data_IF_815037057369
#
_entry.id   IF_815037057369
#
_cell.length_a   1.000
_cell.length_b   1.000
_cell.length_c   1.000
_cell.angle_alpha   90.00
_cell.angle_beta   90.00
_cell.angle_gamma   90.00
#
_symmetry.space_group_name_H-M   'P 1'
#
loop_
_entity.id
_entity.type
_entity.pdbx_description
1 polymer ?
#
# COMPACT_ATOMS: atom_id res chain seq x y z
N UNK A 1 -62.11 -15.44 -5.53
CA UNK A 1 -62.18 -16.51 -6.54
C UNK A 1 -61.76 -16.28 -7.85
N UNK A 2 -60.53 -16.23 -8.39
CA UNK A 2 -60.35 -17.01 -9.66
C UNK A 2 -58.79 -17.76 -9.69
N UNK A 3 -59.05 -18.89 -9.87
CA UNK A 3 -58.14 -20.19 -9.50
C UNK A 3 -57.01 -20.17 -11.22
N UNK A 4 -55.84 -19.98 -10.99
CA UNK A 4 -54.78 -19.74 -11.49
C UNK A 4 -54.09 -21.43 -11.51
N UNK A 5 -54.21 -22.05 -12.98
CA UNK A 5 -53.80 -23.36 -13.26
C UNK A 5 -52.59 -23.24 -13.27
N UNK A 6 -51.67 -24.61 -12.87
CA UNK A 6 -50.42 -24.83 -12.81
C UNK A 6 -50.46 -25.45 -14.04
N UNK A 7 -49.59 -25.10 -14.91
CA UNK A 7 -49.00 -25.68 -16.52
C UNK A 7 -48.05 -26.78 -15.84
N UNK A 8 -48.20 -27.71 -15.66
CA UNK A 8 -46.87 -28.90 -15.44
C UNK A 8 -46.01 -28.98 -17.02
N UNK A 9 -44.62 -28.70 -16.49
CA UNK A 9 -43.49 -28.58 -17.54
C UNK A 9 -43.00 -29.48 -17.42
N UNK A 10 -42.83 -31.13 -17.68
CA UNK A 10 -42.37 -31.98 -18.32
C UNK A 10 -40.75 -32.54 -17.89
N UNK A 11 -39.89 -32.54 -17.19
CA UNK A 11 -38.29 -32.67 -17.76
C UNK A 11 -37.95 -33.17 -18.60
N UNK A 12 -37.07 -32.69 -19.53
CA UNK A 12 -36.17 -33.33 -20.60
C UNK A 12 -35.28 -33.78 -20.09
N UNK A 13 -35.14 -34.82 -20.17
CA UNK A 13 -34.61 -35.99 -20.09
C UNK A 13 -32.87 -36.32 -20.98
N UNK A 14 -32.01 -34.84 -20.94
CA UNK A 14 -30.61 -34.82 -21.65
C UNK A 14 -29.86 -35.82 -21.39
N UNK A 15 -29.30 -37.39 -22.68
CA UNK A 15 -28.63 -38.10 -21.79
C UNK A 15 -27.29 -37.77 -22.36
N UNK A 16 -26.37 -37.14 -21.19
CA UNK A 16 -25.12 -37.06 -21.51
C UNK A 16 -24.14 -38.44 -22.46
N UNK A 17 -23.95 -38.42 -23.16
CA UNK A 17 -23.14 -39.79 -23.22
C UNK A 17 -21.60 -38.85 -23.04
N UNK A 18 -21.08 -39.83 -22.17
CA UNK A 18 -19.96 -39.50 -21.68
C UNK A 18 -19.06 -40.21 -22.69
N UNK A 19 -18.37 -39.23 -23.94
CA UNK A 19 -17.19 -39.85 -24.38
C UNK A 19 -15.62 -40.12 -23.41
N UNK A 20 -15.79 -40.91 -22.73
CA UNK A 20 -13.80 -41.18 -21.97
C UNK A 20 -13.07 -41.05 -23.12
N UNK A 21 -12.06 -40.02 -23.39
CA UNK A 21 -11.14 -40.13 -24.65
C UNK A 21 -10.15 -40.48 -23.07
N UNK A 22 -9.40 -41.45 -23.00
CA UNK A 22 -8.29 -41.88 -22.59
C UNK A 22 -6.80 -40.53 -22.95
N UNK A 23 -7.09 -39.78 -22.27
CA UNK A 23 -5.68 -39.41 -22.52
C UNK A 23 -4.48 -40.11 -21.95
N UNK A 24 -4.02 -40.65 -22.52
CA UNK A 24 -2.81 -41.38 -21.63
C UNK A 24 -1.40 -39.87 -22.03
N UNK A 25 -1.66 -39.63 -20.37
CA UNK A 25 -0.78 -38.32 -20.08
C UNK A 25 0.82 -39.77 -20.35
N UNK A 26 1.24 -39.14 -21.35
CA UNK A 26 3.41 -39.57 -21.50
C UNK A 26 3.35 -38.99 -20.00
N UNK A 27 3.64 -39.77 -19.15
CA UNK A 27 4.18 -39.18 -17.81
C UNK A 27 5.85 -39.51 -17.60
N UNK A 28 6.38 -37.99 -18.36
CA UNK A 28 7.59 -37.66 -17.28
C UNK A 28 7.77 -37.71 -16.56
N UNK A 29 8.19 -38.75 -15.69
CA UNK A 29 8.30 -38.96 -14.61
C UNK A 29 9.30 -37.91 -14.00
N UNK A 30 9.07 -36.67 -13.70
CA UNK A 30 9.90 -35.70 -13.01
C UNK A 30 9.64 -36.28 -11.33
N UNK A 31 10.44 -36.51 -10.41
CA UNK A 31 10.77 -36.34 -9.09
C UNK A 31 10.23 -35.11 -8.83
N UNK A 32 9.24 -35.09 -8.38
CA UNK A 32 8.70 -33.67 -7.73
C UNK A 32 10.38 -33.27 -6.45
N UNK A 33 10.59 -32.84 -6.56
CA UNK A 33 11.90 -32.43 -5.41
C UNK A 33 10.75 -31.66 -4.42
N UNK A 34 10.25 -32.25 -3.93
CA UNK A 34 9.43 -31.61 -2.50
C UNK A 34 10.72 -30.79 -1.88
N UNK A 35 11.24 -30.11 -1.24
CA UNK A 35 12.45 -29.61 -0.74
C UNK A 35 11.68 -29.47 0.78
N UNK A 36 12.13 -30.12 1.63
CA UNK A 36 11.65 -30.27 3.25
C UNK A 36 12.54 -29.39 3.94
N UNK A 37 11.74 -28.88 5.00
CA UNK A 37 12.12 -27.50 6.04
C UNK A 37 11.64 -28.06 7.63
N UNK A 38 12.77 -27.89 8.33
CA UNK A 38 12.26 -28.36 9.76
C UNK A 38 13.57 -27.66 10.57
N UNK A 39 12.66 -27.86 12.12
CA UNK A 39 14.00 -26.80 13.11
C UNK A 39 15.49 -27.40 13.19
N UNK A 40 15.39 -28.88 12.45
CA UNK A 40 16.87 -28.86 12.42
C UNK A 40 17.75 -29.02 10.89
N UNK A 41 16.94 -28.72 10.04
CA UNK A 41 17.06 -28.48 8.57
C UNK A 41 16.48 -28.08 7.61
N UNK A 42 17.54 -26.97 7.19
CA UNK A 42 16.59 -26.15 6.11
C UNK A 42 16.99 -26.54 4.81
N UNK A 43 16.21 -27.29 4.32
CA UNK A 43 16.01 -27.34 2.80
C UNK A 43 16.78 -28.81 2.36
N UNK A 44 17.51 -29.44 3.58
CA UNK A 44 18.52 -30.63 2.97
C UNK A 44 19.19 -30.74 1.88
N UNK A 45 19.07 -31.86 1.52
CA UNK A 45 19.74 -32.02 -0.14
C UNK A 45 18.96 -31.53 -1.37
N UNK A 46 18.88 -30.55 -1.86
CA UNK A 46 18.92 -29.62 -3.00
C UNK A 46 19.35 -29.48 -3.80
N UNK A 47 18.83 -29.47 -5.47
CA UNK A 47 19.84 -29.12 -6.64
C UNK A 47 19.46 -27.86 -7.58
N UNK A 48 20.46 -27.55 -8.04
CA UNK A 48 19.99 -26.63 -9.17
C UNK A 48 20.87 -26.46 -10.19
N UNK A 49 20.93 -26.92 -11.17
CA UNK A 49 21.86 -27.60 -11.97
C UNK A 49 22.18 -26.24 -13.07
N UNK A 50 21.12 -25.64 -13.37
CA UNK A 50 21.13 -24.96 -14.78
C UNK A 50 20.61 -23.59 -14.54
N UNK A 51 20.59 -22.08 -15.33
CA UNK A 51 19.97 -21.25 -15.04
C UNK A 51 18.38 -21.53 -15.75
N UNK A 52 17.57 -20.38 -15.64
CA UNK A 52 16.53 -20.07 -16.41
C UNK A 52 15.14 -19.96 -14.79
N UNK A 53 14.23 -20.31 -15.55
CA UNK A 53 12.68 -20.38 -14.40
C UNK A 53 12.35 -21.88 -14.28
N UNK A 54 12.69 -21.18 -12.75
CA UNK A 54 12.24 -22.74 -12.08
C UNK A 54 11.11 -22.80 -10.81
N UNK A 55 10.84 -23.29 -10.66
CA UNK A 55 9.83 -24.02 -10.00
C UNK A 55 9.51 -25.04 -8.51
N UNK A 56 10.12 -24.18 -7.17
CA UNK A 56 10.44 -25.24 -6.20
C UNK A 56 8.91 -25.84 -5.70
N UNK A 57 9.01 -26.46 -5.33
CA UNK A 57 7.56 -26.98 -3.88
C UNK A 57 8.34 -27.17 -2.49
N UNK A 58 8.14 -26.31 -1.84
CA UNK A 58 8.37 -26.41 -0.45
C UNK A 58 7.39 -27.05 0.56
N UNK A 59 7.81 -27.72 1.57
CA UNK A 59 7.05 -28.13 2.72
C UNK A 59 7.69 -27.76 3.92
N UNK A 60 7.09 -27.35 4.70
CA UNK A 60 7.40 -27.37 5.94
C UNK A 60 6.65 -28.19 7.06
N UNK A 61 7.86 -29.44 7.26
CA UNK A 61 8.00 -30.26 7.68
C UNK A 61 7.66 -29.73 10.04
N UNK A 62 7.72 -28.52 9.89
CA UNK A 62 7.36 -28.28 11.40
C UNK A 62 5.95 -27.98 11.94
N UNK A 63 6.41 -27.91 13.26
CA UNK A 63 5.12 -27.88 14.19
C UNK A 63 4.43 -26.27 14.49
N UNK A 64 5.31 -25.50 13.89
CA UNK A 64 5.21 -24.39 14.04
C UNK A 64 5.18 -23.61 12.41
N UNK A 65 4.99 -22.47 12.29
CA UNK A 65 4.66 -21.21 11.26
C UNK A 65 6.30 -20.87 11.35
N UNK A 66 6.79 -19.79 9.82
CA UNK A 66 7.49 -19.54 9.48
C UNK A 66 7.97 -18.80 8.08
N UNK A 67 9.09 -18.69 7.75
CA UNK A 67 9.45 -18.14 6.39
C UNK A 67 10.29 -18.81 6.38
N UNK A 68 10.80 -19.01 4.62
CA UNK A 68 11.99 -19.55 3.83
C UNK A 68 12.01 -18.80 2.63
N UNK A 69 13.48 -18.12 2.67
CA UNK A 69 13.94 -17.48 2.00
C UNK A 69 14.63 -18.23 0.69
N UNK A 70 14.87 -17.74 -0.18
CA UNK A 70 15.74 -18.23 -1.16
C UNK A 70 16.33 -17.09 -1.21
N UNK A 71 18.57 -17.39 -0.54
CA UNK A 71 19.21 -16.52 -0.60
C UNK A 71 20.49 -16.61 -1.11
N UNK A 72 21.31 -15.07 -1.60
CA UNK A 72 22.60 -15.31 -1.78
C UNK A 72 23.45 -15.68 -0.54
N UNK A 73 23.86 -16.44 -0.31
CA UNK A 73 24.81 -16.67 0.92
C UNK A 73 26.01 -16.16 1.26
N UNK A 74 26.64 -15.20 0.45
CA UNK A 74 27.52 -14.38 0.57
C UNK A 74 27.18 -13.18 1.22
N UNK A 75 25.82 -12.09 0.37
CA UNK A 75 25.32 -11.23 1.22
C UNK A 75 24.45 -10.97 2.02
N UNK A 76 23.66 -12.73 1.90
CA UNK A 76 22.29 -12.45 2.63
C UNK A 76 21.10 -11.80 2.01
N UNK A 77 21.50 -10.93 0.54
CA UNK A 77 20.51 -10.77 -0.06
C UNK A 77 19.08 -11.89 -0.55
N UNK A 78 18.23 -11.47 0.05
CA UNK A 78 16.82 -12.72 -0.81
C UNK A 78 16.52 -12.27 -2.38
N UNK A 79 16.71 -13.38 -2.82
CA UNK A 79 15.85 -13.61 -4.44
C UNK A 79 14.44 -14.26 -4.50
N UNK A 80 13.93 -14.90 -3.74
CA UNK A 80 12.68 -15.03 -3.30
C UNK A 80 12.53 -15.37 -1.99
N UNK A 81 11.26 -15.62 -1.47
CA UNK A 81 10.29 -15.48 -0.53
C UNK A 81 9.11 -16.18 -0.30
N UNK A 82 8.54 -17.60 0.67
CA UNK A 82 7.45 -17.59 1.39
C UNK A 82 7.38 -17.26 2.88
N UNK A 83 7.12 -16.20 2.96
CA UNK A 83 6.07 -15.88 3.60
C UNK A 83 4.65 -16.70 4.60
N UNK A 84 4.54 -16.71 5.95
CA UNK A 84 3.63 -17.32 6.51
C UNK A 84 3.53 -18.83 6.15
N UNK A 85 4.84 -19.34 6.46
CA UNK A 85 4.71 -20.87 5.78
C UNK A 85 3.97 -21.63 6.45
N UNK A 86 2.42 -22.22 6.38
CA UNK A 86 1.93 -23.07 7.47
C UNK A 86 2.68 -24.48 7.88
N UNK A 87 2.74 -24.59 9.26
CA UNK A 87 2.95 -26.58 9.47
C UNK A 87 1.97 -27.27 8.93
N UNK A 88 2.89 -28.13 8.54
CA UNK A 88 2.58 -29.07 7.68
C UNK A 88 2.02 -28.91 6.23
N UNK A 89 2.49 -27.72 5.36
CA UNK A 89 1.80 -27.12 4.20
C UNK A 89 2.79 -26.59 3.12
N UNK A 90 2.50 -27.60 2.20
CA UNK A 90 3.33 -26.83 0.61
C UNK A 90 2.87 -25.78 0.14
N UNK A 91 4.07 -25.34 -0.02
CA UNK A 91 4.15 -23.83 -1.06
C UNK A 91 4.81 -23.96 -2.08
N UNK A 92 4.76 -22.94 -3.45
CA UNK A 92 5.60 -22.98 -4.46
C UNK A 92 6.32 -21.92 -4.57
N UNK A 93 7.37 -22.12 -4.63
CA UNK A 93 8.60 -20.83 -5.03
C UNK A 93 8.75 -21.09 -6.21
N UNK A 94 8.58 -19.50 -7.42
CA UNK A 94 9.02 -19.81 -8.86
C UNK A 94 9.57 -18.52 -9.08
N UNK A 95 10.98 -18.52 -9.77
CA UNK A 95 11.70 -17.50 -10.50
C UNK A 95 12.77 -17.56 -11.24
N UNK A 96 13.26 -16.81 -12.11
CA UNK A 96 14.16 -16.93 -12.72
C UNK A 96 15.33 -16.79 -12.00
N UNK A 97 16.47 -17.86 -12.11
CA UNK A 97 17.64 -18.20 -11.25
C UNK A 97 18.42 -18.44 -12.66
N UNK A 98 19.71 -17.25 -11.96
CA UNK A 98 20.94 -16.96 -13.35
C UNK A 98 21.92 -17.57 -12.18
N UNK A 99 22.87 -17.33 -12.94
CA UNK A 99 24.26 -18.11 -12.33
C UNK A 99 24.71 -17.65 -11.19
N UNK A 100 25.05 -18.27 -9.97
CA UNK A 100 25.26 -17.80 -8.46
C UNK A 100 25.41 -19.10 -7.10
N UNK A 101 25.19 -18.41 -6.17
CA UNK A 101 25.15 -19.17 -5.34
C UNK A 101 23.75 -19.32 -4.59
N UNK A 102 23.06 -19.72 -4.06
CA UNK A 102 21.95 -19.94 -3.65
C UNK A 102 21.88 -20.79 -2.39
N UNK A 103 21.26 -19.94 -1.45
CA UNK A 103 20.70 -21.25 -0.33
C UNK A 103 19.63 -20.74 0.24
N UNK A 104 19.13 -21.69 0.85
CA UNK A 104 18.02 -21.42 1.52
C UNK A 104 18.36 -21.22 3.15
N UNK A 105 17.10 -20.22 3.67
CA UNK A 105 17.03 -19.33 4.84
C UNK A 105 16.19 -19.99 5.11
N UNK A 106 15.82 -20.07 6.92
CA UNK A 106 14.75 -20.96 7.79
C UNK A 106 14.58 -20.00 8.67
N UNK A 107 13.27 -19.21 9.06
CA UNK A 107 12.61 -18.60 10.06
C UNK A 107 12.05 -18.65 10.21
N UNK A 108 11.74 -20.18 11.32
CA UNK A 108 10.77 -20.86 11.83
C UNK A 108 10.31 -19.72 13.64
N UNK A 109 9.43 -19.64 14.04
CA UNK A 109 8.66 -19.06 15.10
C UNK A 109 9.41 -19.83 16.25
N UNK A 110 10.15 -19.31 17.06
CA UNK A 110 10.82 -19.10 18.44
C UNK A 110 12.29 -20.20 18.19
N UNK A 111 12.60 -20.02 17.00
CA UNK A 111 14.12 -20.43 16.84
C UNK A 111 14.64 -19.21 16.21
N UNK A 112 16.55 -19.76 16.57
CA UNK A 112 17.47 -18.89 15.52
C UNK A 112 16.94 -18.76 13.89
N UNK A 113 17.76 -17.96 13.18
CA UNK A 113 17.51 -18.39 11.55
C UNK A 113 18.43 -19.64 11.83
N UNK A 114 18.16 -19.98 10.82
CA UNK A 114 19.31 -21.47 9.86
C UNK A 114 19.35 -20.87 8.35
N UNK A 115 20.70 -21.64 7.91
CA UNK A 115 20.94 -21.16 6.16
C UNK A 115 21.06 -22.54 6.26
N UNK A 116 20.58 -23.42 4.91
CA UNK A 116 20.71 -24.45 4.69
C UNK A 116 22.07 -25.08 3.82
N UNK A 117 22.04 -25.67 3.12
CA UNK A 117 23.59 -26.16 1.76
C UNK A 117 23.11 -25.11 1.05
N UNK A 118 24.42 -24.52 0.48
CA UNK A 118 24.28 -23.54 -0.44
C UNK A 118 24.62 -24.56 -2.16
N UNK A 119 23.98 -24.54 -2.86
CA UNK A 119 24.23 -24.85 -4.30
C UNK A 119 24.89 -23.99 -4.98
N UNK A 120 25.35 -23.99 -6.18
CA UNK A 120 26.08 -23.28 -7.31
C UNK A 120 25.59 -23.50 -8.32
N UNK A 121 24.71 -22.58 -9.34
CA UNK A 121 24.55 -22.65 -10.74
C UNK A 121 25.38 -22.05 -11.43
N UNK A 122 26.07 -22.75 -12.44
CA UNK A 122 27.83 -22.45 -13.00
C UNK A 122 26.75 -21.51 -14.58
N UNK A 123 28.06 -20.25 -14.70
CA UNK A 123 27.90 -19.68 -16.19
C UNK A 123 27.76 -18.02 -15.78
N UNK A 124 27.31 -17.74 -16.68
CA UNK A 124 27.41 -16.20 -16.41
C UNK A 124 25.87 -15.53 -17.05
N UNK A 125 25.10 -16.51 -16.50
CA UNK A 125 23.50 -15.97 -16.96
C UNK A 125 22.97 -15.29 -15.82
N UNK A 126 22.39 -13.56 -16.09
CA UNK A 126 21.77 -12.91 -15.23
C UNK A 126 20.29 -13.45 -14.59
N UNK A 127 20.43 -13.88 -13.76
CA UNK A 127 18.94 -13.53 -13.47
C UNK A 127 18.27 -12.68 -12.14
N UNK A 128 17.14 -12.73 -11.36
CA UNK A 128 16.81 -11.89 -10.46
C UNK A 128 18.16 -11.82 -9.54
N UNK A 129 18.14 -10.13 -9.18
CA UNK A 129 18.50 -9.55 -8.57
C UNK A 129 17.99 -10.25 -6.57
N UNK A 130 19.15 -10.56 -6.01
CA UNK A 130 19.17 -10.40 -4.61
C UNK A 130 19.14 -9.19 -3.88
N UNK A 131 17.93 -9.21 -2.93
CA UNK A 131 17.96 -8.07 -2.52
C UNK A 131 18.32 -7.92 -1.24
N UNK A 132 19.36 -7.16 -0.43
CA UNK A 132 19.11 -7.31 1.03
C UNK A 132 17.90 -6.52 1.57
N UNK A 133 17.48 -7.21 2.67
CA UNK A 133 15.99 -6.88 3.18
C UNK A 133 16.45 -5.27 4.76
N UNK A 134 15.91 -4.72 4.98
CA UNK A 134 16.00 -3.76 6.16
C UNK A 134 15.76 -4.61 7.49
N UNK A 135 16.63 -4.74 8.85
CA UNK A 135 16.09 -4.45 9.87
C UNK A 135 14.77 -4.06 10.26
N UNK A 136 14.66 -4.34 11.53
CA UNK A 136 13.73 -3.90 12.44
C UNK A 136 14.88 -2.96 13.32
N UNK A 137 15.46 -2.95 13.64
CA UNK A 137 16.85 -2.15 13.82
C UNK A 137 17.26 -0.53 13.22
N UNK A 138 17.05 -0.83 12.05
CA UNK A 138 17.17 -0.03 10.91
C UNK A 138 16.39 1.06 10.65
N UNK A 139 15.34 0.53 10.59
CA UNK A 139 13.68 1.11 10.51
C UNK A 139 13.50 2.14 12.13
N UNK A 140 14.28 1.78 12.95
CA UNK A 140 13.88 2.61 14.33
C UNK A 140 14.16 3.73 13.89
N UNK A 141 15.18 4.46 13.52
CA UNK A 141 15.34 5.90 13.49
C UNK A 141 14.49 6.62 12.52
N UNK A 142 14.69 5.90 11.49
CA UNK A 142 13.25 6.44 10.50
C UNK A 142 11.70 6.82 10.31
N UNK A 143 11.51 5.11 11.90
CA UNK A 143 9.90 5.59 11.99
C UNK A 143 9.90 7.04 13.37
N UNK A 144 10.60 6.90 14.49
CA UNK A 144 10.90 8.12 14.85
C UNK A 144 11.14 9.52 14.22
N UNK A 145 11.75 9.83 13.34
CA UNK A 145 12.25 11.10 12.25
C UNK A 145 10.60 10.97 11.81
N UNK A 146 9.92 10.18 11.16
CA UNK A 146 8.31 10.42 10.93
C UNK A 146 7.35 10.38 11.64
N UNK A 147 7.54 10.20 13.25
CA UNK A 147 6.91 10.09 14.21
C UNK A 147 6.61 12.05 14.35
N UNK A 148 8.24 12.39 14.85
CA UNK A 148 8.42 14.21 14.76
C UNK A 148 8.02 14.68 13.58
N UNK A 149 7.91 14.23 12.34
CA UNK A 149 7.46 15.37 11.13
C UNK A 149 5.87 15.31 11.40
N UNK A 150 5.19 14.07 11.91
CA UNK A 150 3.63 14.11 11.79
C UNK A 150 3.28 15.07 12.99
N UNK A 151 4.42 14.71 13.90
CA UNK A 151 3.60 15.97 15.56
C UNK A 151 3.67 17.35 14.59
N UNK A 152 4.57 17.63 13.86
CA UNK A 152 4.97 19.09 13.42
C UNK A 152 3.82 19.30 12.34
N UNK A 153 3.08 18.20 11.70
CA UNK A 153 2.04 18.52 10.83
C UNK A 153 0.76 18.67 11.71
N UNK A 154 0.67 17.98 12.77
CA UNK A 154 -0.82 17.64 13.47
C UNK A 154 -1.00 19.09 13.98
N UNK A 155 0.39 19.40 14.51
CA UNK A 155 0.30 21.14 15.39
C UNK A 155 0.02 22.19 14.26
N UNK A 156 0.14 22.30 13.42
CA UNK A 156 0.15 23.15 12.16
C UNK A 156 -1.41 22.67 12.40
N UNK A 157 -2.04 21.56 11.52
CA UNK A 157 -3.43 21.10 11.44
C UNK A 157 -4.38 21.97 12.79
N UNK A 158 -3.91 21.98 13.66
CA UNK A 158 -4.41 22.10 14.88
C UNK A 158 -4.51 23.97 14.28
N UNK A 159 -4.17 24.71 14.04
CA UNK A 159 -4.29 25.69 13.59
C UNK A 159 -4.88 26.14 12.88
N UNK A 160 -4.78 25.39 11.48
CA UNK A 160 -5.39 25.03 10.65
C UNK A 160 -7.54 25.22 10.61
N UNK A 161 -7.36 24.03 11.40
CA UNK A 161 -8.60 23.48 12.12
C UNK A 161 -9.34 24.58 12.34
N UNK A 162 -8.78 25.70 13.85
CA UNK A 162 -9.34 26.33 14.28
C UNK A 162 -9.41 27.91 13.51
N UNK A 163 -8.91 27.59 12.43
CA UNK A 163 -9.27 29.09 11.72
C UNK A 163 -10.62 28.78 10.93
N UNK A 164 -10.74 27.61 10.44
CA UNK A 164 -11.85 26.86 9.52
C UNK A 164 -12.94 27.06 10.06
N UNK A 165 -12.87 26.50 11.15
CA UNK A 165 -14.09 26.44 12.62
C UNK A 165 -14.25 28.11 13.01
N UNK A 166 -13.39 29.01 13.28
CA UNK A 166 -13.91 30.46 13.23
C UNK A 166 -14.08 31.35 12.08
N UNK A 167 -14.16 30.67 11.23
CA UNK A 167 -14.69 31.22 10.25
C UNK A 167 -16.38 30.83 9.76
N UNK A 168 -16.61 29.69 10.30
CA UNK A 168 -17.81 28.97 10.26
C UNK A 168 -18.58 29.58 11.19
N UNK A 169 -17.95 29.80 12.23
CA UNK A 169 -18.39 30.97 13.36
C UNK A 169 -19.23 32.10 13.24
N UNK A 170 -18.15 32.83 12.61
CA UNK A 170 -18.71 33.70 12.20
C UNK A 170 -19.76 34.06 10.85
N UNK A 171 -20.14 33.01 10.33
CA UNK A 171 -20.89 32.91 9.40
C UNK A 171 -20.10 32.98 8.01
N UNK A 172 -18.89 33.05 7.78
CA UNK A 172 -18.01 33.27 6.28
C UNK A 172 -17.48 32.16 5.85
N UNK A 173 -19.00 31.90 5.15
CA UNK A 173 -18.58 30.08 4.33
C UNK A 173 -17.20 30.85 2.70
N UNK A 174 -16.71 31.87 2.44
CA UNK A 174 -16.06 32.13 1.57
C UNK A 174 -14.92 32.05 1.77
N UNK A 175 -14.74 32.90 3.71
CA UNK A 175 -13.61 32.11 4.24
C UNK A 175 -12.95 30.96 4.64
N UNK A 176 -14.10 29.88 4.92
CA UNK A 176 -14.31 28.69 5.07
C UNK A 176 -13.84 27.79 4.16
N UNK A 177 -14.43 27.94 3.01
CA UNK A 177 -14.02 27.90 1.77
C UNK A 177 -12.39 27.85 1.00
N UNK A 178 -11.68 28.99 1.42
CA UNK A 178 -10.58 29.33 1.11
C UNK A 178 -9.55 28.38 2.00
N UNK A 179 -9.92 28.18 3.39
CA UNK A 179 -9.06 27.94 4.44
C UNK A 179 -9.41 26.16 4.59
N UNK A 180 -10.43 25.43 3.89
CA UNK A 180 -10.64 23.70 4.27
C UNK A 180 -9.60 23.40 3.31
N UNK A 181 -9.04 23.83 2.07
CA UNK A 181 -8.06 23.38 1.24
C UNK A 181 -6.65 23.21 1.69
N UNK A 182 -6.23 24.08 2.55
CA UNK A 182 -4.95 24.29 3.26
C UNK A 182 -4.87 23.15 4.38
N UNK A 183 -5.74 22.96 5.80
CA UNK A 183 -5.81 22.22 6.49
C UNK A 183 -6.22 20.87 6.04
N UNK A 184 -6.78 20.70 5.19
CA UNK A 184 -7.27 19.23 4.30
C UNK A 184 -5.80 18.74 3.77
N UNK A 185 -5.12 19.62 3.10
CA UNK A 185 -3.57 19.19 2.38
C UNK A 185 -2.42 18.81 3.62
N UNK A 186 -2.35 19.22 4.09
CA UNK A 186 -1.50 18.80 5.66
C UNK A 186 -2.04 17.88 5.88
N UNK A 187 -3.32 17.60 6.67
CA UNK A 187 -3.91 16.07 6.52
C UNK A 187 -3.30 15.29 5.96
N UNK A 188 -3.58 15.42 4.39
CA UNK A 188 -2.76 14.39 3.45
C UNK A 188 -1.24 14.12 3.44
N UNK A 189 -0.57 15.49 3.61
CA UNK A 189 1.03 15.02 3.73
C UNK A 189 1.32 13.91 4.74
N UNK A 190 0.66 13.93 6.09
CA UNK A 190 0.78 12.61 6.77
C UNK A 190 0.55 11.26 6.98
N UNK A 191 -0.44 10.63 5.54
CA UNK A 191 -0.43 9.10 4.90
C UNK A 191 0.10 8.03 5.71
N UNK A 192 1.51 7.97 6.08
CA UNK A 192 2.34 7.13 6.33
C UNK A 192 1.92 6.91 8.09
N UNK A 193 0.97 7.59 8.45
CA UNK A 193 0.56 7.70 9.96
C UNK A 193 -0.80 7.49 10.14
N UNK A 194 -1.77 6.89 9.04
CA UNK A 194 -2.66 7.16 8.82
C UNK A 194 -3.41 5.37 9.61
N UNK A 195 -2.71 4.81 9.64
CA UNK A 195 -3.00 3.35 10.75
C UNK A 195 -2.96 3.48 12.02
N UNK A 196 -1.65 4.23 12.73
CA UNK A 196 -1.39 4.27 14.13
C UNK A 196 -2.19 6.02 14.49
N UNK A 197 -3.15 6.41 13.63
CA UNK A 197 -4.12 7.34 13.59
C UNK A 197 -5.55 6.39 14.56
N UNK A 198 -5.51 5.35 14.18
CA UNK A 198 -6.51 4.79 14.35
C UNK A 198 -8.20 5.36 13.58
N UNK A 199 -8.79 5.11 15.23
CA UNK A 199 -9.86 5.70 14.63
C UNK A 199 -9.91 7.28 14.47
N UNK A 200 -8.91 8.22 14.66
CA UNK A 200 -9.16 9.10 14.44
C UNK A 200 -8.97 9.76 12.86
N UNK A 201 -8.33 8.63 12.23
CA UNK A 201 -8.50 9.27 10.52
C UNK A 201 -9.86 8.98 9.90
N UNK A 202 -10.78 7.83 10.38
CA UNK A 202 -12.26 7.63 10.42
C UNK A 202 -12.70 9.07 10.85
N UNK A 203 -12.66 9.58 11.82
CA UNK A 203 -13.00 10.95 12.04
C UNK A 203 -12.46 12.01 11.41
N UNK A 204 -11.46 12.03 11.35
CA UNK A 204 -10.86 13.21 10.82
C UNK A 204 -11.05 13.34 9.00
N UNK A 205 -10.50 12.59 8.33
CA UNK A 205 -10.68 12.41 6.95
C UNK A 205 -11.57 10.79 6.43
N UNK A 206 -12.53 10.44 7.36
CA UNK A 206 -13.51 9.32 6.77
C UNK A 206 -14.27 9.64 5.54
N UNK A 207 -14.23 8.87 4.66
CA UNK A 207 -15.53 9.20 3.04
C UNK A 207 -16.89 8.55 3.62
N UNK A 208 -17.83 9.07 3.16
CA UNK A 208 -19.27 8.94 3.18
C UNK A 208 -19.68 7.67 2.82
N UNK A 209 -18.87 6.51 2.18
CA UNK A 209 -18.91 5.48 1.51
C UNK A 209 -20.09 4.33 2.17
N UNK A 210 -19.63 4.44 3.32
CA UNK A 210 -19.69 3.55 4.57
C UNK A 210 -21.35 3.79 4.99
N UNK A 211 -21.32 5.55 4.95
CA UNK A 211 -22.24 5.71 6.13
C UNK A 211 -23.25 6.42 5.52
N UNK A 212 -22.67 7.27 3.66
CA UNK A 212 -23.75 7.93 3.67
C UNK A 212 -23.22 9.14 3.68
N UNK A 213 -23.60 10.26 2.70
CA UNK A 213 -23.85 11.90 3.24
C UNK A 213 -24.63 12.18 3.60
N UNK A 214 -25.76 11.06 3.95
CA UNK A 214 -26.76 11.60 4.91
C UNK A 214 -27.06 11.12 6.70
N UNK A 215 -25.88 10.98 6.39
CA UNK A 215 -25.25 9.81 8.46
C UNK A 215 -24.96 10.99 9.16
N UNK A 216 -25.67 11.05 10.11
CA UNK A 216 -24.99 12.44 11.50
C UNK A 216 -24.13 11.77 11.87
N UNK A 217 -23.27 10.98 11.55
CA UNK A 217 -22.12 10.50 12.17
C UNK A 217 -20.92 10.53 11.34
N UNK A 218 -21.07 10.67 10.01
CA UNK A 218 -19.94 11.63 9.22
C UNK A 218 -19.81 12.63 9.35
N UNK A 219 -18.55 12.72 9.80
CA UNK A 219 -17.80 13.82 9.66
C UNK A 219 -16.38 14.21 9.49
N UNK A 220 -15.44 15.32 10.11
CA UNK A 220 -14.37 15.11 9.01
C UNK A 220 -14.03 16.20 8.39
N UNK A 221 -13.10 15.92 7.50
CA UNK A 221 -12.44 17.17 6.41
C UNK A 221 -13.51 16.79 4.92
N UNK A 222 -13.88 15.62 4.47
CA UNK A 222 -14.64 15.50 3.38
C UNK A 222 -16.09 15.71 4.09
N UNK A 223 -16.94 15.79 5.17
CA UNK A 223 -18.45 15.70 5.67
C UNK A 223 -18.55 17.69 5.03
N UNK A 224 -17.21 18.46 5.80
CA UNK A 224 -17.42 19.82 5.67
C UNK A 224 -17.02 20.28 4.29
N UNK A 225 -16.22 19.30 3.63
CA UNK A 225 -16.39 20.03 1.87
C UNK A 225 -17.60 19.68 1.78
N UNK A 226 -18.19 18.68 1.61
CA UNK A 226 -19.48 18.59 1.17
C UNK A 226 -20.61 19.38 1.72
N UNK A 227 -20.50 19.93 2.55
CA UNK A 227 -21.66 20.77 3.03
C UNK A 227 -21.27 22.87 2.59
N UNK A 228 -20.29 22.50 2.59
CA UNK A 228 -19.42 23.76 2.09
C UNK A 228 -19.72 24.01 0.41
N UNK A 229 -19.63 23.13 -0.30
CA UNK A 229 -19.86 23.16 -1.77
C UNK A 229 -21.56 22.55 -1.88
N UNK A 230 -22.11 22.37 -1.50
CA UNK A 230 -23.74 21.84 -1.08
C UNK A 230 -24.27 22.77 -0.47
N UNK A 231 -24.14 24.20 -0.26
CA UNK A 231 -24.96 25.04 -0.29
C UNK A 231 -25.83 25.35 1.50
N UNK A 232 -25.19 23.91 2.48
CA UNK A 232 -25.08 24.23 3.73
C UNK A 232 -25.03 25.28 4.39
N UNK A 233 -25.95 26.26 5.35
CA UNK A 233 -25.67 27.47 6.36
C UNK A 233 -24.29 27.06 7.04
N UNK A 234 -23.21 28.59 7.55
CA UNK A 234 -22.57 28.32 8.25
C UNK A 234 -23.01 27.22 9.64
N UNK A 235 -24.02 27.89 9.71
CA UNK A 235 -24.73 27.43 11.68
C UNK A 235 -24.96 26.11 11.53
N UNK A 236 -25.28 25.13 10.21
CA UNK A 236 -25.39 24.03 10.32
C UNK A 236 -23.99 23.54 10.17
N UNK A 237 -23.01 24.13 9.97
CA UNK A 237 -21.41 23.38 9.47
C UNK A 237 -20.43 23.40 10.71
N UNK A 238 -20.78 24.59 11.61
CA UNK A 238 -20.10 24.77 13.02
C UNK A 238 -20.01 23.35 14.01
N UNK A 239 -20.94 22.51 13.88
CA UNK A 239 -20.89 21.52 14.89
C UNK A 239 -19.85 20.92 14.29
N UNK A 240 -19.66 20.24 13.46
CA UNK A 240 -18.81 19.84 12.57
C UNK A 240 -17.34 20.19 12.54
N UNK A 241 -17.26 21.39 12.01
CA UNK A 241 -15.73 22.03 12.36
C UNK A 241 -15.46 22.20 14.06
N UNK A 242 -16.67 22.05 14.82
CA UNK A 242 -15.85 22.08 16.35
C UNK A 242 -15.57 20.52 16.97
N UNK A 243 -16.00 19.56 16.06
CA UNK A 243 -15.56 18.23 16.15
C UNK A 243 -14.27 18.29 15.67
N UNK A 244 -14.18 18.70 14.30
CA UNK A 244 -13.06 18.47 13.62
C UNK A 244 -11.79 19.06 14.30
N UNK A 245 -11.56 20.18 14.81
CA UNK A 245 -10.79 20.81 16.13
C UNK A 245 -10.83 20.08 17.23
N UNK A 246 -11.89 19.25 17.84
CA UNK A 246 -11.46 18.16 18.71
C UNK A 246 -10.98 17.39 18.39
N UNK A 247 -11.19 16.58 17.45
CA UNK A 247 -10.47 15.51 17.11
C UNK A 247 -9.02 15.54 16.53
N UNK A 248 -8.95 16.12 15.98
CA UNK A 248 -7.58 16.65 15.53
C UNK A 248 -6.62 17.04 16.55
N UNK A 249 -7.37 17.93 17.73
CA UNK A 249 -6.43 18.01 18.65
C UNK A 249 -6.05 17.12 20.16
N UNK A 250 -7.29 15.80 19.96
CA UNK A 250 -7.08 14.73 20.72
C UNK A 250 -5.95 13.95 20.36
N UNK A 251 -6.22 13.66 18.85
CA UNK A 251 -4.78 12.93 18.37
C UNK A 251 -3.91 13.95 18.19
N UNK A 252 -3.01 15.17 17.93
CA UNK A 252 -1.91 15.49 19.03
C UNK A 252 -1.67 15.39 20.24
N UNK A 253 -2.90 15.29 21.17
CA UNK A 253 -2.69 14.93 22.43
C UNK A 253 -2.23 13.54 22.59
N UNK A 254 -2.95 12.56 22.14
CA UNK A 254 -2.37 11.24 22.07
C UNK A 254 -1.13 10.83 21.29
N UNK A 255 -0.54 11.66 20.20
CA UNK A 255 0.30 11.11 19.35
C UNK A 255 1.84 10.82 19.77
N UNK A 256 2.36 11.25 21.23
CA UNK A 256 3.55 10.94 22.02
C UNK A 256 3.15 9.72 22.19
N UNK A 257 2.14 8.59 22.56
CA UNK A 257 2.04 7.35 22.85
C UNK A 257 1.22 6.48 21.78
N UNK A 258 1.27 7.06 20.88
CA UNK A 258 1.37 6.44 19.23
C UNK A 258 2.60 6.02 18.79
N UNK A 259 2.59 4.74 18.53
CA UNK A 259 3.63 3.50 17.32
C UNK A 259 3.34 3.60 16.54
N UNK A 260 4.18 4.03 15.10
CA UNK A 260 4.09 3.90 13.81
C UNK A 260 4.80 2.65 14.03
N UNK A 261 3.55 1.21 13.37
CA UNK A 261 4.44 0.22 12.81
C UNK A 261 5.42 0.35 12.09
N UNK A 262 6.67 -0.62 11.90
CA UNK A 262 7.51 -0.33 11.19
C UNK A 262 7.58 -0.66 10.24
N UNK A 263 6.96 -1.79 9.72
CA UNK A 263 6.34 -2.34 8.23
C UNK A 263 5.87 -0.79 7.41
N UNK A 264 5.28 -0.07 8.08
CA UNK A 264 4.30 0.76 7.45
C UNK A 264 5.49 1.69 7.17
N UNK A 265 6.36 2.26 7.06
CA UNK A 265 7.60 2.98 7.11
C UNK A 265 8.09 2.89 5.97
N UNK A 266 7.68 1.75 5.38
CA UNK A 266 8.48 0.96 3.78
C UNK A 266 6.96 1.09 3.14
N UNK A 267 6.26 0.08 3.40
CA UNK A 267 4.67 -0.13 2.79
C UNK A 267 3.84 1.07 2.38
N UNK A 268 4.21 1.82 3.41
CA UNK A 268 3.12 3.65 3.19
C UNK A 268 3.87 4.30 1.71
N UNK A 269 5.09 3.91 1.46
CA UNK A 269 5.64 4.81 0.46
C UNK A 269 5.15 4.47 -0.85
N UNK A 270 4.08 3.16 -0.32
CA UNK A 270 3.56 2.59 -1.84
C UNK A 270 1.87 3.41 -2.07
N UNK A 271 1.84 2.45 -0.71
CA UNK A 271 0.05 2.70 -0.13
C UNK A 271 -0.46 4.09 -0.50
N UNK A 272 0.27 5.31 -0.04
CA UNK A 272 -0.40 6.33 -0.23
C UNK A 272 -0.65 6.99 -1.96
N UNK A 273 0.25 6.54 -2.86
CA UNK A 273 -0.01 6.26 -4.30
C UNK A 273 -0.78 6.05 -4.99
N UNK A 274 -1.44 4.49 -3.92
CA UNK A 274 -2.16 3.38 -4.66
C UNK A 274 -3.71 4.09 -4.26
N UNK A 275 -3.82 4.54 -2.67
CA UNK A 275 -4.98 5.24 -2.59
C UNK A 275 -5.46 6.39 -3.56
N UNK A 276 -4.17 7.45 -3.62
CA UNK A 276 -4.53 8.30 -4.46
C UNK A 276 -4.93 8.25 -5.69
N UNK A 277 -4.82 6.74 -6.31
CA UNK A 277 -5.08 6.59 -8.01
C UNK A 277 -6.55 5.78 -7.62
N UNK A 278 -6.19 5.15 -6.58
CA UNK A 278 -8.27 4.52 -6.21
C UNK A 278 -8.86 5.40 -6.01
N UNK A 279 -8.80 6.59 -5.36
CA UNK A 279 -10.02 7.44 -5.16
C UNK A 279 -9.71 9.35 -5.41
N UNK A 280 -8.86 9.57 -5.36
CA UNK A 280 -8.16 10.83 -5.95
C UNK A 280 -8.37 10.89 -7.32
N UNK A 281 -7.51 10.63 -8.11
CA UNK A 281 -7.85 10.68 -9.39
C UNK A 281 -8.83 9.68 -10.22
N UNK A 282 -9.86 8.99 -9.16
CA UNK A 282 -11.05 8.59 -9.83
C UNK A 282 -12.39 9.81 -10.01
N UNK A 283 -11.75 10.67 -9.05
CA UNK A 283 -12.93 11.61 -8.18
C UNK A 283 -13.82 11.42 -7.20
N UNK A 284 -13.35 10.25 -6.57
CA UNK A 284 -14.28 9.28 -5.48
C UNK A 284 -14.67 10.28 -4.24
N UNK A 285 -13.09 11.17 -3.95
CA UNK A 285 -13.25 12.07 -3.05
C UNK A 285 -13.29 13.25 -2.91
N UNK A 286 -13.87 13.39 -4.53
CA UNK A 286 -14.38 14.85 -4.40
C UNK A 286 -15.90 15.40 -3.98
N UNK A 287 -15.88 16.00 -2.93
CA UNK A 287 -17.62 16.25 -2.58
C UNK A 287 -17.84 17.72 -2.67
N UNK A 288 -17.35 18.08 -4.05
CA UNK A 288 -17.50 18.97 -4.61
C UNK A 288 -16.36 20.28 -4.82
N UNK A 289 -15.19 20.16 -3.67
CA UNK A 289 -14.54 21.41 -3.88
C UNK A 289 -13.31 21.62 -5.54
N UNK A 290 -13.80 20.20 -6.28
CA UNK A 290 -13.25 19.92 -7.25
C UNK A 290 -11.42 19.86 -7.54
N UNK A 291 -10.53 19.32 -5.98
CA UNK A 291 -9.69 19.89 -5.73
C UNK A 291 -8.45 18.58 -5.44
N UNK A 292 -8.97 17.74 -5.97
CA UNK A 292 -8.64 15.84 -5.68
C UNK A 292 -7.18 16.03 -6.27
N UNK A 293 -7.23 16.84 -7.14
CA UNK A 293 -5.53 16.90 -7.98
C UNK A 293 -4.50 17.78 -6.74
N UNK A 294 -4.82 18.54 -5.98
CA UNK A 294 -4.09 18.83 -4.86
C UNK A 294 -3.64 18.38 -4.01
N UNK A 295 -5.04 17.44 -3.58
CA UNK A 295 -4.71 15.82 -2.79
C UNK A 295 -3.48 14.90 -2.92
N UNK A 296 -3.50 14.74 -4.27
CA UNK A 296 -2.57 14.08 -5.19
C UNK A 296 -1.41 14.53 -4.93
N UNK A 297 -1.22 15.55 -5.20
CA UNK A 297 0.34 16.18 -4.81
C UNK A 297 0.44 16.39 -3.44
N UNK A 298 -0.33 16.37 -2.40
CA UNK A 298 0.24 16.71 -1.18
C UNK A 298 0.88 14.82 -0.48
N UNK A 299 -0.04 13.91 -1.14
CA UNK A 299 0.27 12.68 -1.29
C UNK A 299 1.53 12.29 -1.55
N UNK A 300 1.88 12.98 -2.80
CA UNK A 300 3.08 12.81 -3.46
C UNK A 300 4.36 13.40 -2.73
N UNK A 301 4.24 14.71 -1.76
CA UNK A 301 5.04 15.24 -0.76
C UNK A 301 5.29 14.22 0.62
N UNK A 302 4.32 13.63 1.33
CA UNK A 302 4.07 12.58 2.08
C UNK A 302 5.13 11.51 1.40
N UNK A 303 4.83 10.88 0.54
CA UNK A 303 5.68 9.78 -0.20
C UNK A 303 6.88 10.45 -0.10
N UNK A 304 7.77 11.69 -0.69
CA UNK A 304 8.99 11.92 -0.59
C UNK A 304 9.71 11.92 0.80
N UNK A 305 8.87 12.09 1.97
CA UNK A 305 9.16 12.57 3.21
C UNK A 305 9.28 11.25 3.46
N UNK A 306 8.98 10.09 3.25
CA UNK A 306 9.42 8.61 3.50
C UNK A 306 10.28 8.37 3.22
N UNK A 307 10.99 8.26 1.80
CA UNK A 307 11.46 8.16 0.88
C UNK A 307 12.89 9.06 1.07
N UNK A 308 12.76 10.13 1.43
CA UNK A 308 14.10 11.11 2.18
C UNK A 308 14.46 10.45 3.33
N UNK A 309 13.68 9.59 4.17
CA UNK A 309 13.95 8.79 5.85
C UNK A 309 14.57 7.74 5.30
N UNK A 310 14.12 7.35 4.69
CA UNK A 310 14.44 5.40 4.12
C UNK A 310 15.97 6.04 3.04
N UNK A 311 16.02 7.14 2.34
CA UNK A 311 17.03 7.06 1.36
C UNK A 311 18.66 6.62 1.89
N UNK A 312 19.14 6.69 2.81
CA UNK A 312 20.26 5.99 3.49
C UNK A 312 19.93 4.26 3.91
N UNK A 313 19.54 3.79 3.71
CA UNK A 313 18.88 2.34 3.65
C UNK A 313 18.61 1.90 2.17
N UNK A 314 18.02 2.61 1.46
CA UNK A 314 17.71 2.56 -0.17
C UNK A 314 18.91 2.91 -1.35
N UNK A 315 19.68 3.69 -1.10
CA UNK A 315 20.93 3.99 -2.15
C UNK A 315 21.93 2.77 -2.26
N UNK A 316 21.79 1.97 -1.08
CA UNK A 316 22.83 0.93 -1.43
C UNK A 316 22.15 -0.35 -1.75
N UNK A 317 20.34 -0.31 -1.93
CA UNK A 317 19.57 -1.53 -1.80
C UNK A 317 18.83 -1.55 -2.88
N UNK A 318 18.64 -0.51 -3.46
CA UNK A 318 17.65 -0.21 -4.88
C UNK A 318 18.41 0.78 -5.99
N UNK A 319 18.69 -0.28 -6.72
CA UNK A 319 19.33 0.56 -7.80
C UNK A 319 18.60 1.48 -8.90
N UNK A 320 17.09 0.87 -8.79
CA UNK A 320 15.81 1.61 -8.96
C UNK A 320 15.78 3.25 -8.46
N UNK A 321 16.46 3.50 -7.81
CA UNK A 321 15.53 4.76 -6.70
C UNK A 321 15.40 5.87 -7.60
N UNK A 322 16.50 5.99 -8.83
CA UNK A 322 16.32 7.33 -9.31
C UNK A 322 15.15 7.27 -10.23
N UNK A 323 14.60 5.95 -10.76
CA UNK A 323 13.54 6.03 -11.44
C UNK A 323 12.00 6.39 -10.59
N UNK A 324 12.11 5.89 -9.40
CA UNK A 324 11.28 6.80 -8.28
C UNK A 324 11.16 8.16 -8.73
N UNK A 325 12.26 8.97 -8.42
CA UNK A 325 12.27 10.16 -8.24
C UNK A 325 11.86 10.99 -9.61
N UNK A 326 12.24 10.30 -10.65
CA UNK A 326 11.52 10.58 -12.17
C UNK A 326 10.29 10.93 -12.21
N UNK A 327 9.88 9.66 -12.06
CA UNK A 327 7.86 8.95 -11.82
C UNK A 327 7.61 9.69 -10.84
N UNK A 328 7.69 10.43 -9.58
CA UNK A 328 6.84 11.41 -8.65
C UNK A 328 7.39 12.83 -9.40
N UNK A 329 8.27 12.95 -10.00
CA UNK A 329 8.98 14.57 -10.71
C UNK A 329 7.50 14.33 -12.02
N UNK A 330 7.72 13.67 -12.74
CA UNK A 330 6.94 13.63 -13.59
C UNK A 330 4.76 13.49 -13.48
N UNK A 331 4.67 12.62 -12.28
CA UNK A 331 3.09 12.90 -11.77
C UNK A 331 3.08 14.25 -11.57
N UNK A 332 3.89 15.01 -10.40
CA UNK A 332 3.65 16.39 -9.82
C UNK A 332 3.78 17.30 -11.11
N UNK A 333 4.45 17.32 -11.90
CA UNK A 333 4.60 18.12 -13.35
C UNK A 333 3.30 17.99 -14.30
N UNK A 334 2.96 17.14 -13.94
CA UNK A 334 1.68 16.97 -14.63
C UNK A 334 0.08 17.14 -14.15
N UNK A 335 0.10 17.30 -12.86
CA UNK A 335 -0.70 17.57 -11.42
C UNK A 335 -0.66 19.09 -11.81
N UNK A 336 0.53 19.52 -11.52
CA UNK A 336 0.88 21.03 -11.63
C UNK A 336 0.74 22.32 -12.98
N UNK A 337 -0.09 21.26 -14.09
CA UNK A 337 -0.25 21.99 -15.44
C UNK A 337 -1.78 21.94 -15.12
N UNK A 338 -3.08 21.12 -14.48
CA UNK A 338 -3.74 21.18 -14.24
C UNK A 338 -4.38 22.68 -12.85
N UNK A 339 -3.23 23.00 -12.39
CA UNK A 339 -3.88 24.02 -11.75
C UNK A 339 -4.07 25.20 -12.68
N UNK A 340 -5.16 26.20 -12.17
CA UNK A 340 -5.73 27.18 -13.47
C UNK A 340 -4.79 29.04 -12.69
N UNK A 341 -4.75 29.47 -13.54
CA UNK A 341 -4.46 31.46 -12.67
C UNK A 341 -5.62 31.58 -11.89
N UNK A 342 -5.27 32.01 -11.22
CA UNK A 342 -6.48 32.19 -9.77
C UNK A 342 -6.46 31.53 -8.86
N UNK A 343 -5.64 30.13 -9.19
CA UNK A 343 -5.69 29.19 -7.32
C UNK A 343 -6.74 28.47 -7.40
N UNK A 344 -6.98 28.24 -8.64
CA UNK A 344 -8.38 27.00 -9.03
C UNK A 344 -7.37 25.85 -9.46
N UNK A 345 -8.00 24.65 -9.26
CA UNK A 345 -7.84 23.63 -10.19
C UNK A 345 -8.68 23.10 -11.46
N UNK A 346 -8.13 22.22 -12.25
CA UNK A 346 -9.39 21.34 -12.87
C UNK A 346 -9.56 20.32 -11.93
N UNK A 347 -11.42 20.20 -11.81
CA UNK A 347 -11.46 19.17 -11.01
C UNK A 347 -11.62 17.27 -12.17
N UNK A 348 -11.12 16.63 -11.60
CA UNK A 348 -10.95 15.58 -12.00
C UNK A 348 -11.83 15.18 -13.41
N UNK A 349 -12.97 15.51 -12.83
CA UNK A 349 -13.74 15.14 -14.11
C UNK A 349 -14.39 16.03 -14.88
N UNK A 350 -13.55 16.68 -15.37
CA UNK A 350 -13.26 17.74 -16.60
C UNK A 350 -11.93 17.93 -17.25
N UNK A 351 -11.15 17.13 -16.61
CA UNK A 351 -10.18 16.28 -17.29
C UNK A 351 -9.84 16.39 -18.79
N UNK A 352 -9.27 16.93 -20.07
CA UNK A 352 -8.97 16.07 -21.05
C UNK A 352 -8.57 15.03 -20.94
N UNK A 353 -9.19 14.11 -21.78
CA UNK A 353 -8.86 12.80 -21.81
C UNK A 353 -6.98 12.05 -21.57
N UNK A 354 -6.89 13.13 -22.47
CA UNK A 354 -5.03 13.50 -22.74
C UNK A 354 -3.92 13.32 -21.17
N UNK A 355 -4.85 14.46 -20.17
CA UNK A 355 -4.24 14.90 -19.08
C UNK A 355 -4.52 13.50 -18.27
N UNK A 356 -5.73 13.00 -18.07
CA UNK A 356 -5.88 12.00 -17.69
C UNK A 356 -5.36 10.93 -17.69
N UNK A 357 -5.05 10.08 -18.97
CA UNK A 357 -4.27 9.29 -19.38
C UNK A 357 -2.88 9.52 -18.58
N UNK A 358 -2.92 10.60 -19.13
CA UNK A 358 -1.08 11.09 -18.59
C UNK A 358 -0.49 11.14 -17.05
N UNK A 359 -1.91 11.81 -16.63
CA UNK A 359 -1.66 11.57 -15.01
C UNK A 359 -1.75 9.94 -14.66
N UNK A 360 -2.77 9.75 -15.25
CA UNK A 360 -2.87 7.94 -14.38
C UNK A 360 -2.04 6.84 -14.87
N UNK A 361 -1.28 7.09 -15.80
CA UNK A 361 0.08 6.81 -16.54
C UNK A 361 1.24 6.62 -15.39
N UNK A 362 1.37 8.33 -15.51
CA UNK A 362 2.65 8.52 -14.61
C UNK A 362 2.44 8.24 -13.00
N UNK A 363 1.25 8.01 -12.28
CA UNK A 363 0.67 7.60 -10.99
C UNK A 363 1.12 6.36 -11.34
N UNK A 364 0.61 5.28 -11.75
CA UNK A 364 1.08 3.62 -12.66
C UNK A 364 2.83 3.56 -12.40
N UNK A 365 3.06 4.03 -13.56
CA UNK A 365 4.93 4.13 -12.95
C UNK A 365 5.17 4.43 -11.72
N UNK A 366 5.00 5.14 -11.13
CA UNK A 366 5.48 5.77 -9.72
C UNK A 366 5.27 4.42 -8.70
N UNK A 367 4.17 3.74 -8.74
CA UNK A 367 3.85 3.27 -8.51
C UNK A 367 4.63 1.89 -8.66
N UNK A 368 5.01 1.11 -9.53
CA UNK A 368 5.96 0.12 -10.09
C UNK A 368 7.34 0.60 -9.73
N UNK A 369 7.72 2.09 -9.57
CA UNK A 369 9.03 1.74 -9.08
C UNK A 369 9.21 1.70 -7.24
N UNK A 370 8.05 2.21 -6.91
CA UNK A 370 7.80 2.45 -5.84
C UNK A 370 7.62 0.98 -4.83
N UNK A 371 6.97 0.28 -5.90
CA UNK A 371 6.82 -1.37 -5.21
C UNK A 371 8.00 -2.49 -4.23
N UNK A 372 8.91 -2.36 -5.24
CA UNK A 372 9.96 -3.07 -4.56
C UNK A 372 10.62 -2.32 -3.04
N UNK A 373 10.36 -0.96 -3.22
CA UNK A 373 10.81 -0.50 -1.64
C UNK A 373 9.58 -0.98 -0.16
N UNK A 374 8.52 -1.33 -0.82
CA UNK A 374 7.70 -1.77 0.50
C UNK A 374 8.69 -3.36 0.69
N UNK A 375 8.97 -3.77 -0.09
CA UNK A 375 9.24 -5.66 -0.25
C UNK A 375 11.16 -4.99 0.66
N UNK A 376 11.59 -4.58 -0.18
CA UNK A 376 13.20 -4.04 0.83
C UNK A 376 13.00 -3.37 1.73
N UNK A 377 12.09 -2.65 2.80
CA UNK A 377 11.83 -2.13 3.55
C UNK A 377 10.89 -2.70 4.21
N UNK A 378 10.62 -4.34 4.17
CA UNK A 378 10.00 -5.50 5.17
C UNK A 378 10.73 -5.50 6.23
N UNK A 379 10.33 -5.60 7.25
CA UNK A 379 11.92 -5.58 8.47
C UNK A 379 11.66 -7.29 8.32
N UNK A 380 12.98 -7.58 8.14
CA UNK A 380 13.06 -9.17 8.81
C UNK A 380 13.68 -9.51 10.55
N UNK A 381 13.26 -10.24 10.91
CA UNK A 381 14.08 -10.92 11.93
C UNK A 381 15.20 -11.85 11.58
N UNK A 382 16.37 -10.88 11.32
CA UNK A 382 17.69 -11.39 10.84
C UNK A 382 18.54 -11.97 12.50
#
# INVERSE_FOLDING_TARGET
MLAMAMRKTRPLTIAMLAAMASLTACGGGGASNTISFNSASCGGTWTLAKPGWHTFELYNANDVGGEIDLIDPRTSGVYAEVDQFGPGTTQTMSLDVGSGRYAFRCLFEDTDPMTGPAVTVPGHVKGFTATVPVTNNELVGPAKEYQVYAAAGLKTLVGQTETLASDLQRGNLTAARRDWLPAHLTYETLGAAYDAFGNFDDEIDGRADALGVSNPQWTGFYRLEYGLWHGQSAAELTPYASKLVADVRSLLATWPTMEIPLIDIGLRTHEILENALEFQLTGHDDYGSGTTLASTLANIQGTRELLSLLHPLLVTRYPGLPGVYTWLNRLQTLLEAEHQPGGTWVPVSQLSASARQGIDAACSQALQELAPIASIAEPRNT
#
